data_IF_332479797522
#
_entry.id   IF_332479797522
#
_cell.length_a   1.000
_cell.length_b   1.000
_cell.length_c   1.000
_cell.angle_alpha   90.00
_cell.angle_beta   90.00
_cell.angle_gamma   90.00
#
_symmetry.space_group_name_H-M   'P 1'
#
loop_
_entity.id
_entity.type
_entity.pdbx_description
1 polymer ?
#
# COMPACT_ATOMS: atom_id res chain seq x y z
N UNK A 1 -0.55 -1.64 10.10
CA UNK A 1 0.54 -1.80 8.61
C UNK A 1 -0.25 -1.55 7.22
N UNK A 2 -0.04 -0.41 6.44
CA UNK A 2 -0.60 0.11 5.47
C UNK A 2 0.19 -0.10 4.13
N UNK A 3 1.68 -0.17 4.53
CA UNK A 3 2.66 -0.71 3.52
C UNK A 3 3.93 -1.16 3.99
N UNK A 4 4.57 -2.16 3.29
CA UNK A 4 5.88 -2.69 3.64
C UNK A 4 6.59 -2.77 2.59
N UNK A 5 8.14 -2.37 2.71
CA UNK A 5 8.86 -2.33 1.46
C UNK A 5 10.04 -3.41 1.92
N UNK A 6 9.68 -4.25 1.08
CA UNK A 6 10.78 -5.31 0.87
C UNK A 6 12.23 -5.17 0.01
N UNK A 7 13.18 -5.45 0.70
CA UNK A 7 14.27 -4.96 0.44
C UNK A 7 15.13 -6.30 -0.19
N UNK A 8 15.66 -6.07 -1.66
CA UNK A 8 16.65 -7.23 -1.51
C UNK A 8 18.25 -7.05 -1.60
N UNK A 9 18.72 -7.54 -2.15
CA UNK A 9 20.33 -7.52 -2.54
C UNK A 9 20.78 -5.97 -1.74
N UNK A 10 21.89 -5.40 -1.37
CA UNK A 10 22.48 -4.07 -0.95
C UNK A 10 21.36 -3.41 -0.97
N UNK A 11 20.41 -3.39 0.01
CA UNK A 11 19.35 -2.67 0.62
C UNK A 11 18.37 -2.42 -0.67
N UNK A 12 18.39 -2.61 -1.78
CA UNK A 12 17.49 -2.05 -2.78
C UNK A 12 15.98 -2.33 -2.55
N UNK A 13 14.97 -1.45 -2.44
CA UNK A 13 13.75 -1.85 -2.40
C UNK A 13 13.13 -2.65 -3.49
N UNK A 14 12.81 -3.73 -3.18
CA UNK A 14 12.64 -4.91 -4.32
C UNK A 14 11.01 -5.14 -4.61
N UNK A 15 10.11 -4.74 -3.50
CA UNK A 15 8.65 -4.89 -3.73
C UNK A 15 8.02 -3.55 -2.72
N UNK A 16 7.09 -2.75 -2.75
CA UNK A 16 6.47 -2.23 -1.71
C UNK A 16 4.95 -3.04 -1.91
N UNK A 17 4.72 -3.21 -0.37
CA UNK A 17 3.44 -4.22 -0.36
C UNK A 17 2.61 -3.85 0.09
N UNK A 18 1.51 -3.59 -0.33
CA UNK A 18 0.13 -2.94 0.17
C UNK A 18 -1.20 -3.20 -0.13
N UNK A 19 -2.03 -2.92 0.62
CA UNK A 19 -3.14 -3.37 0.90
C UNK A 19 -4.21 -2.73 0.02
N UNK A 20 -5.12 -3.82 -0.96
CA UNK A 20 -6.48 -3.07 -1.54
C UNK A 20 -7.53 -3.94 -1.54
N UNK A 21 -8.00 -3.65 -2.43
CA UNK A 21 -9.96 -4.57 -2.17
C UNK A 21 -9.59 -5.58 -3.02
N UNK A 22 -10.53 -6.47 -2.66
CA UNK A 22 -9.48 -8.37 -3.41
C UNK A 22 -9.87 -7.96 -4.63
N UNK A 23 -10.97 -6.85 -5.55
CA UNK A 23 -11.49 -6.50 -6.99
C UNK A 23 -10.56 -5.62 -7.70
N UNK A 24 -10.46 -4.90 -6.84
CA UNK A 24 -9.07 -3.84 -7.37
C UNK A 24 -7.53 -4.42 -7.55
N UNK A 25 -6.86 -5.46 -6.37
CA UNK A 25 -5.82 -5.88 -6.35
C UNK A 25 -6.06 -6.78 -7.77
N UNK A 26 -6.99 -7.93 -8.35
CA UNK A 26 -7.05 -8.76 -8.98
C UNK A 26 -7.16 -8.21 -10.19
N UNK A 27 -8.22 -7.07 -10.09
CA UNK A 27 -8.12 -6.39 -11.85
C UNK A 27 -6.31 -5.60 -11.90
N UNK A 28 -6.13 -4.88 -11.01
CA UNK A 28 -4.17 -4.51 -11.62
C UNK A 28 -3.47 -5.39 -11.71
N UNK A 29 -3.42 -6.39 -11.11
CA UNK A 29 -2.57 -7.82 -11.24
C UNK A 29 -2.98 -8.61 -12.79
N UNK A 30 -3.95 -7.83 -13.35
CA UNK A 30 -4.19 -8.33 -15.13
C UNK A 30 -3.40 -7.46 -15.62
N UNK A 31 -3.79 -5.60 -15.43
CA UNK A 31 -3.11 -5.27 -15.98
C UNK A 31 -1.80 -4.91 -16.39
N UNK A 32 -0.96 -5.24 -15.07
CA UNK A 32 -0.06 -5.29 -14.45
C UNK A 32 1.25 -6.15 -14.53
N UNK A 33 2.17 -6.70 -15.08
CA UNK A 33 3.22 -7.60 -14.60
C UNK A 33 3.66 -7.66 -13.74
N UNK A 34 4.21 -5.58 -13.25
CA UNK A 34 5.06 -5.86 -11.93
C UNK A 34 3.73 -5.73 -10.66
N UNK A 35 2.81 -6.18 -10.74
CA UNK A 35 2.23 -6.42 -9.86
C UNK A 35 1.59 -7.40 -9.50
N UNK A 36 1.97 -8.15 -8.40
CA UNK A 36 2.04 -9.28 -7.82
C UNK A 36 1.62 -10.01 -6.55
N UNK A 37 0.43 -11.31 -6.33
CA UNK A 37 -0.18 -11.47 -5.35
C UNK A 37 0.91 -11.09 -4.13
N UNK A 38 0.44 -10.42 -2.90
CA UNK A 38 0.99 -9.87 -2.17
C UNK A 38 2.31 -11.12 -1.09
N UNK A 39 3.73 -10.86 -1.75
CA UNK A 39 4.82 -10.93 -1.32
C UNK A 39 4.92 -11.46 0.24
N UNK A 40 4.69 -12.53 0.64
CA UNK A 40 5.18 -13.12 1.98
C UNK A 40 3.61 -12.64 2.64
N UNK A 41 2.95 -12.22 2.02
CA UNK A 41 1.31 -11.72 2.65
C UNK A 41 0.17 -12.41 2.21
N UNK A 42 -1.37 -12.34 2.90
CA UNK A 42 -2.35 -12.85 2.47
C UNK A 42 -2.25 -12.27 0.89
N UNK A 43 -2.30 -13.25 0.15
CA UNK A 43 -2.50 -12.91 -1.48
C UNK A 43 -3.82 -12.39 -1.77
N UNK A 44 -4.75 -12.63 -1.22
CA UNK A 44 -6.58 -11.92 -1.65
C UNK A 44 -6.17 -10.04 -1.57
N UNK A 45 -5.59 -9.71 -0.18
CA UNK A 45 -5.79 -8.63 0.01
C UNK A 45 -4.51 -7.63 -0.37
N UNK A 46 -3.29 -8.27 0.14
CA UNK A 46 -2.08 -7.64 -0.09
C UNK A 46 -1.67 -7.50 -1.49
N UNK A 47 -0.77 -6.85 -2.51
CA UNK A 47 -0.09 -6.88 -3.48
C UNK A 47 0.70 -5.92 -3.42
N UNK A 48 1.72 -6.88 -4.03
CA UNK A 48 3.52 -6.44 -3.96
C UNK A 48 3.67 -6.04 -5.54
N UNK A 49 4.32 -4.38 -5.67
CA UNK A 49 4.61 -3.74 -6.81
C UNK A 49 5.92 -3.79 -6.92
N UNK A 50 6.35 -4.03 -7.94
CA UNK A 50 8.27 -3.87 -8.05
C UNK A 50 8.25 -2.24 -8.26
N UNK A 51 8.66 -1.42 -8.00
CA UNK A 51 9.41 -0.10 -7.84
C UNK A 51 10.28 0.40 -9.09
N UNK A 52 10.50 -0.33 -9.71
CA UNK A 52 11.42 0.04 -10.80
C UNK A 52 10.88 -0.78 -12.10
N UNK A 53 9.53 -1.24 -12.11
CA UNK A 53 8.73 -1.60 -12.96
C UNK A 53 8.23 -0.32 -13.88
N UNK A 54 7.14 -0.93 -14.84
CA UNK A 54 6.10 0.06 -15.84
C UNK A 54 4.90 0.31 -14.42
N UNK A 55 4.98 0.29 -13.54
CA UNK A 55 3.61 1.30 -12.79
C UNK A 55 4.18 2.65 -12.41
N UNK A 56 3.41 3.33 -12.64
CA UNK A 56 4.00 5.12 -12.79
C UNK A 56 3.42 5.26 -11.54
N UNK A 57 4.76 6.43 -11.08
CA UNK A 57 4.68 6.89 -9.51
C UNK A 57 3.15 7.24 -8.71
N UNK A 58 2.88 7.98 -10.05
CA UNK A 58 1.10 8.35 -9.50
C UNK A 58 0.31 7.45 -9.03
N UNK A 59 0.26 6.63 -9.73
CA UNK A 59 -0.56 5.25 -9.54
C UNK A 59 -0.12 4.27 -8.64
N UNK A 60 1.65 4.22 -8.06
CA UNK A 60 1.75 4.11 -6.72
C UNK A 60 1.47 4.26 -5.90
N UNK A 61 1.36 6.11 -6.07
CA UNK A 61 1.20 7.03 -5.19
C UNK A 61 -0.79 6.85 -4.11
N UNK A 62 -1.16 6.82 -5.50
CA UNK A 62 -2.98 6.64 -4.93
C UNK A 62 -2.56 4.97 -4.34
N UNK A 63 -2.24 4.16 -4.74
CA UNK A 63 -2.41 2.71 -4.51
C UNK A 63 -1.87 2.82 -2.76
N UNK A 64 -0.97 3.72 -2.64
CA UNK A 64 -0.32 3.77 -1.21
C UNK A 64 -1.43 4.84 -0.17
N UNK A 65 -2.15 5.67 -0.70
CA UNK A 65 -3.19 6.22 -0.28
C UNK A 65 -4.24 5.70 0.25
N UNK A 66 -4.86 4.75 -1.03
CA UNK A 66 -6.17 3.68 -0.68
C UNK A 66 -5.63 2.55 0.46
N UNK A 67 -4.43 2.18 0.42
CA UNK A 67 -3.91 1.44 1.49
C UNK A 67 -4.30 1.90 2.50
N UNK A 68 -3.87 3.34 2.72
CA UNK A 68 -3.99 3.87 3.96
C UNK A 68 -5.04 3.87 4.28
N UNK A 69 -6.07 4.32 3.72
CA UNK A 69 -7.40 4.81 4.18
C UNK A 69 -8.30 3.08 4.42
N UNK A 70 -7.78 2.34 3.69
CA UNK A 70 -8.32 1.37 3.99
C UNK A 70 -8.03 0.80 5.50
N UNK A 71 -6.77 0.55 6.05
CA UNK A 71 -6.64 0.48 7.18
C UNK A 71 -6.97 1.31 8.42
N UNK A 72 -7.23 2.09 7.89
CA UNK A 72 -7.37 3.20 8.55
C UNK A 72 -8.94 2.91 9.12
N UNK A 73 -10.02 2.90 8.07
CA UNK A 73 -11.54 2.68 7.68
C UNK A 73 -11.86 1.31 9.21
N UNK A 74 -10.26 0.40 8.97
CA UNK A 74 -10.62 -0.57 9.47
C UNK A 74 -10.41 -0.76 11.42
N UNK A 75 -10.12 0.58 11.68
CA UNK A 75 -10.07 0.75 13.10
C UNK A 75 -11.08 1.42 13.60
N UNK A 76 -10.91 1.00 15.41
CA UNK A 76 -12.65 2.09 15.63
C UNK A 76 -12.96 3.41 15.51
N UNK A 77 -13.57 4.17 15.15
CA UNK A 77 -13.94 5.65 15.38
C UNK A 77 -12.90 6.49 16.50
N UNK A 78 -12.42 5.94 17.63
CA UNK A 78 -11.83 6.53 18.39
C UNK A 78 -10.40 6.45 17.96
N UNK A 79 -9.82 5.60 17.61
CA UNK A 79 -8.64 5.39 17.32
C UNK A 79 -8.52 6.16 16.00
N UNK A 80 -9.33 6.30 14.99
CA UNK A 80 -9.49 6.76 13.96
C UNK A 80 -9.09 8.60 14.22
N UNK A 81 -9.95 8.80 15.05
CA UNK A 81 -9.61 10.35 15.28
C UNK A 81 -8.42 10.12 16.33
N UNK A 82 -7.61 9.60 16.79
CA UNK A 82 -6.80 9.93 17.42
C UNK A 82 -5.35 9.91 16.50
N UNK A 83 -5.08 9.03 15.05
CA UNK A 83 -4.60 9.10 13.88
C UNK A 83 -4.89 10.02 13.26
N UNK A 84 -5.59 10.90 12.77
CA UNK A 84 -6.06 11.76 12.05
C UNK A 84 -5.66 13.30 13.10
N UNK A 85 -5.89 13.24 14.03
CA UNK A 85 -5.63 14.64 15.43
C UNK A 85 -4.03 14.61 15.10
N UNK A 86 -3.36 13.34 15.32
CA UNK A 86 -1.97 13.09 15.52
C UNK A 86 -1.02 13.87 14.09
N UNK A 87 -1.77 13.68 12.52
CA UNK A 87 -1.70 13.70 11.45
C UNK A 87 -1.33 15.09 11.46
N UNK A 88 -2.30 15.95 11.50
CA UNK A 88 -2.62 17.39 11.51
C UNK A 88 -2.01 18.47 12.33
N UNK A 89 -1.40 17.62 13.35
CA UNK A 89 -0.14 18.38 14.34
C UNK A 89 1.04 18.31 13.56
N UNK A 90 1.26 16.98 12.93
CA UNK A 90 3.23 17.11 12.42
C UNK A 90 2.42 17.86 10.50
N UNK A 91 1.38 17.85 10.11
CA UNK A 91 1.64 19.04 8.95
C UNK A 91 0.98 20.29 9.32
N UNK A 92 0.94 21.19 10.08
CA UNK A 92 0.90 22.24 10.65
C UNK A 92 2.21 23.10 10.48
N UNK A 93 2.99 23.40 9.05
CA UNK A 93 3.38 24.38 8.82
C UNK A 93 2.53 24.94 7.74
#
# INVERSE_FOLDING_TARGET
>A
MFAAVCLGENNRPYYITLKLEPSEGSFLRQQYEDIIPGYYMNKQHWNSINPNGEVEDDLLKDLLDKSYHLVLSGFSKKKQREILESGNAINGI
#
